data_IF_134433114985
#
_entry.id   IF_134433114985
#
_cell.length_a   1.000
_cell.length_b   1.000
_cell.length_c   1.000
_cell.angle_alpha   90.00
_cell.angle_beta   90.00
_cell.angle_gamma   90.00
#
_symmetry.space_group_name_H-M   'P 1'
#
loop_
_entity.id
_entity.type
_entity.pdbx_description
1 polymer ?
#
# COMPACT_ATOMS: atom_id res chain seq x y z
N UNK A 1 -5.11 -9.54 13.88
CA UNK A 1 -5.31 -8.51 13.34
C UNK A 1 -5.30 -7.30 14.32
N UNK A 2 -4.69 -5.88 14.42
CA UNK A 2 -5.45 -5.23 15.19
C UNK A 2 -6.74 -4.51 14.53
N UNK A 3 -7.40 -3.99 16.16
CA UNK A 3 -8.88 -3.64 15.92
C UNK A 3 -9.13 -2.58 15.22
N UNK A 4 -9.83 -2.27 14.22
CA UNK A 4 -10.01 -0.68 13.55
C UNK A 4 -11.28 -0.10 14.44
N UNK A 5 -10.57 1.22 14.10
CA UNK A 5 -11.57 1.99 15.10
C UNK A 5 -11.26 3.42 14.37
N UNK A 6 -12.97 4.71 14.79
CA UNK A 6 -12.67 5.32 13.81
C UNK A 6 -11.41 6.49 13.55
N UNK A 7 -11.02 6.61 14.90
CA UNK A 7 -9.31 7.22 14.85
C UNK A 7 -8.48 6.57 13.92
N UNK A 8 -8.22 5.18 14.08
CA UNK A 8 -6.92 4.65 13.17
C UNK A 8 -7.81 5.06 11.80
N UNK A 9 -8.90 4.40 11.59
CA UNK A 9 -9.51 4.60 10.18
C UNK A 9 -9.26 5.99 10.09
N UNK A 10 -9.19 7.11 10.67
CA UNK A 10 -8.70 8.21 10.03
C UNK A 10 -7.34 8.55 10.02
N UNK A 11 -6.68 7.67 10.50
CA UNK A 11 -5.40 7.84 10.53
C UNK A 11 -4.52 7.36 9.40
N UNK A 12 -5.01 6.67 9.06
CA UNK A 12 -5.15 5.74 7.48
C UNK A 12 -5.45 6.40 6.82
N UNK A 13 -6.50 7.25 6.52
CA UNK A 13 -6.46 7.82 5.29
C UNK A 13 -5.87 8.85 5.24
N UNK A 14 -5.54 9.27 6.59
CA UNK A 14 -4.30 10.54 6.37
C UNK A 14 -3.33 10.34 5.63
N UNK A 15 -2.75 8.61 6.48
CA UNK A 15 -1.87 8.20 5.59
C UNK A 15 -1.68 8.14 3.99
N UNK A 16 -2.76 7.31 3.32
CA UNK A 16 -3.34 7.63 2.29
C UNK A 16 -2.97 9.09 1.38
N UNK A 17 -3.90 9.85 1.87
CA UNK A 17 -3.38 10.98 1.21
C UNK A 17 -1.97 11.74 1.13
N UNK A 18 -1.54 11.34 2.39
CA UNK A 18 -0.60 11.87 2.26
C UNK A 18 0.97 11.16 1.51
N UNK A 19 0.19 9.47 1.30
CA UNK A 19 1.52 9.07 0.65
C UNK A 19 1.21 9.45 -0.98
N UNK A 20 0.29 10.02 -1.11
CA UNK A 20 -0.26 10.21 -2.16
C UNK A 20 -1.07 9.90 -3.33
N UNK A 21 -1.65 8.14 -2.76
CA UNK A 21 -2.43 7.31 -2.79
C UNK A 21 -3.87 7.49 -3.55
N UNK A 22 -4.35 8.30 -2.27
CA UNK A 22 -5.78 8.79 -1.98
C UNK A 22 -5.89 10.19 -1.67
N UNK A 23 -5.65 10.97 -2.39
CA UNK A 23 -5.68 12.30 -2.58
C UNK A 23 -6.17 13.62 -3.61
N UNK A 24 -7.27 12.59 -4.54
CA UNK A 24 -8.51 13.09 -5.19
C UNK A 24 -7.58 13.68 -6.69
N UNK A 25 -6.79 13.37 -6.52
CA UNK A 25 -5.35 13.80 -7.77
C UNK A 25 -4.81 12.72 -8.26
N UNK A 26 -4.27 11.79 -7.66
CA UNK A 26 -3.85 10.48 -8.06
C UNK A 26 -4.62 9.06 -8.75
N UNK A 27 -4.69 8.91 -10.04
CA UNK A 27 -5.74 8.20 -10.44
C UNK A 27 -5.98 6.44 -9.59
N UNK A 28 -7.23 5.87 -8.90
CA UNK A 28 -7.31 5.24 -8.30
C UNK A 28 -8.66 4.65 -8.24
N UNK A 29 -8.67 3.19 -8.50
CA UNK A 29 -9.89 2.31 -8.77
C UNK A 29 -10.83 1.99 -7.23
N UNK A 30 -9.36 1.90 -6.14
CA UNK A 30 -10.14 1.53 -5.01
C UNK A 30 -9.36 2.55 -3.62
N UNK A 31 -9.53 3.60 -3.69
CA UNK A 31 -9.20 4.94 -2.30
C UNK A 31 -7.44 4.36 -2.17
N UNK A 32 -6.76 4.48 -3.39
CA UNK A 32 -5.09 4.16 -3.01
C UNK A 32 -4.55 3.18 -2.88
N UNK A 33 -5.66 1.84 -2.96
CA UNK A 33 -5.13 0.63 -2.54
C UNK A 33 -4.58 0.05 -3.01
N UNK A 34 -4.58 0.29 -4.72
CA UNK A 34 -3.94 -0.51 -5.90
C UNK A 34 -2.62 0.43 -6.98
N UNK A 35 -2.38 1.64 -5.47
CA UNK A 35 -1.12 2.52 -6.16
C UNK A 35 -0.34 2.03 -6.42
N UNK A 36 0.78 1.48 -7.20
CA UNK A 36 1.81 1.85 -7.12
C UNK A 36 2.75 2.81 -6.96
N UNK A 37 4.02 2.68 -6.60
CA UNK A 37 5.22 4.08 -6.62
C UNK A 37 5.10 4.51 -8.06
N UNK A 38 5.16 5.79 -8.49
CA UNK A 38 5.53 6.64 -9.85
C UNK A 38 3.79 6.55 -10.23
N UNK A 39 2.79 5.71 -9.67
CA UNK A 39 1.18 6.41 -9.81
C UNK A 39 0.82 5.32 -10.41
N UNK A 40 1.25 4.43 -11.27
CA UNK A 40 0.89 2.95 -11.99
C UNK A 40 -0.54 2.29 -11.09
N UNK A 41 -1.09 1.33 -11.64
CA UNK A 41 -2.05 1.23 -10.67
C UNK A 41 -2.02 -0.70 -10.88
N UNK A 42 -2.18 -1.15 -10.01
CA UNK A 42 -1.88 -3.18 -10.36
C UNK A 42 -3.53 -3.57 -9.67
N UNK A 43 -3.96 -4.29 -10.45
CA UNK A 43 -5.08 -5.20 -10.30
C UNK A 43 -5.17 -6.11 -9.66
N UNK A 44 -4.22 -7.12 -9.49
CA UNK A 44 -4.17 -8.20 -8.82
C UNK A 44 -3.60 -7.85 -7.51
N UNK A 45 -4.80 -8.49 -6.54
CA UNK A 45 -4.26 -8.54 -5.09
C UNK A 45 -3.46 -9.94 -4.41
N UNK A 46 -3.98 -10.44 -5.12
CA UNK A 46 -3.08 -11.72 -4.33
C UNK A 46 -1.61 -11.93 -4.12
N UNK A 47 -0.95 -10.48 -4.24
CA UNK A 47 0.78 -10.54 -3.80
C UNK A 47 0.71 -8.94 -3.64
N UNK A 48 1.40 -8.63 -3.06
CA UNK A 48 2.53 -6.90 -3.38
C UNK A 48 3.19 -7.15 -4.86
N UNK A 49 3.08 -6.23 -5.79
CA UNK A 49 3.07 -6.31 -7.39
C UNK A 49 4.43 -6.04 -7.32
N UNK A 50 5.55 -6.23 -6.42
CA UNK A 50 6.68 -6.33 -6.65
C UNK A 50 7.68 -5.76 -7.80
N UNK A 51 6.73 -4.60 -8.14
CA UNK A 51 7.52 -3.89 -9.30
C UNK A 51 8.60 -3.08 -8.79
N UNK A 52 9.56 -2.77 -9.43
CA UNK A 52 10.65 -1.75 -8.51
C UNK A 52 10.46 -1.09 -9.78
N UNK A 53 10.42 0.38 -9.58
CA UNK A 53 10.08 1.12 -10.53
C UNK A 53 11.22 2.41 -10.31
N UNK A 54 11.59 3.16 -11.05
CA UNK A 54 13.27 3.70 -11.20
C UNK A 54 12.24 5.73 -11.22
N UNK A 55 12.48 6.18 -10.21
CA UNK A 55 11.27 7.68 -10.31
C UNK A 55 12.62 8.30 -10.71
N UNK A 56 13.23 8.43 -10.74
CA UNK A 56 14.63 9.44 -11.03
C UNK A 56 15.91 8.17 -11.59
N UNK A 57 17.18 8.71 -12.08
CA UNK A 57 18.47 7.63 -12.48
C UNK A 57 19.21 7.19 -10.96
N UNK A 58 18.82 7.79 -9.87
CA UNK A 58 19.62 7.61 -8.77
C UNK A 58 18.41 7.11 -7.59
N UNK A 59 17.58 6.74 -7.77
CA UNK A 59 16.72 6.51 -7.12
C UNK A 59 15.20 5.72 -7.38
N UNK A 60 15.36 3.90 -7.01
CA UNK A 60 14.31 3.40 -7.42
C UNK A 60 13.34 2.74 -5.93
N UNK A 61 11.98 2.11 -6.30
CA UNK A 61 11.29 2.03 -4.83
C UNK A 61 10.79 0.54 -5.73
N UNK A 62 10.03 -0.13 -4.65
CA UNK A 62 9.28 -1.28 -5.01
C UNK A 62 8.08 -0.84 -3.80
N UNK A 63 7.51 0.11 -3.83
CA UNK A 63 6.69 0.76 -2.97
C UNK A 63 5.09 0.75 -3.30
N UNK A 64 4.23 -0.30 -2.96
CA UNK A 64 2.80 0.09 -3.59
C UNK A 64 1.90 -0.19 -2.39
N UNK A 65 0.71 0.21 -2.45
CA UNK A 65 -0.47 -0.03 -1.60
C UNK A 65 -0.69 1.19 -1.56
N UNK A 66 -1.76 1.14 -1.08
CA UNK A 66 -2.79 2.35 0.13
C UNK A 66 -1.49 3.22 1.04
N UNK A 67 -0.51 2.56 1.48
CA UNK A 67 0.55 2.82 2.40
C UNK A 67 1.72 2.85 2.10
N UNK A 68 2.23 2.47 0.44
CA UNK A 68 3.43 2.85 -0.17
C UNK A 68 4.14 1.54 0.36
N UNK A 69 3.67 0.45 0.79
CA UNK A 69 4.79 -0.63 1.33
C UNK A 69 5.62 -1.00 0.74
N UNK A 70 6.57 -1.53 1.20
CA UNK A 70 7.79 -2.23 0.22
C UNK A 70 7.18 -3.72 0.34
N UNK A 71 8.20 -4.19 -1.01
CA UNK A 71 8.16 -5.66 -1.46
C UNK A 71 8.74 -6.26 -0.18
N UNK A 72 9.99 -5.82 0.18
CA UNK A 72 10.81 -6.70 1.55
C UNK A 72 10.37 -6.37 2.74
N UNK A 73 8.99 -5.47 2.90
CA UNK A 73 8.75 -5.65 3.69
C UNK A 73 7.26 -6.59 4.38
N UNK A 74 6.49 -6.16 3.32
CA UNK A 74 5.22 -7.16 2.43
C UNK A 74 5.68 -8.43 2.91
N UNK A 75 6.59 -8.78 2.61
CA UNK A 75 7.51 -10.78 2.88
C UNK A 75 7.30 -10.97 4.48
N UNK A 76 8.19 -9.71 4.91
CA UNK A 76 7.97 -10.06 6.54
C UNK A 76 7.11 -9.83 7.15
N UNK A 77 5.75 -8.73 6.90
CA UNK A 77 4.46 -8.87 7.73
C UNK A 77 3.86 -9.69 7.38
N UNK A 78 3.96 -10.23 5.55
CA UNK A 78 2.75 -11.67 4.89
C UNK A 78 3.53 -13.01 6.42
N UNK A 79 4.75 -13.09 6.78
CA UNK A 79 4.69 -13.81 7.52
C UNK A 79 4.54 -13.90 8.78
N UNK A 80 4.76 -12.64 9.69
CA UNK A 80 4.63 -12.60 10.64
C UNK A 80 3.24 -12.26 10.94
N UNK A 81 2.39 -12.04 10.35
CA UNK A 81 0.93 -11.46 10.74
C UNK A 81 0.09 -12.90 10.17
N UNK A 82 1.09 -13.71 8.95
CA UNK A 82 0.03 -14.91 8.58
C UNK A 82 -1.00 -14.50 7.40
N UNK A 83 -0.65 -13.30 6.49
CA UNK A 83 -1.26 -12.46 5.75
C UNK A 83 -2.02 -13.32 4.83
N UNK A 84 -2.26 -13.76 4.21
CA UNK A 84 -2.79 -14.71 2.76
C UNK A 84 -2.69 -13.77 1.29
N UNK A 85 -2.93 -12.58 1.26
CA UNK A 85 -3.09 -11.40 0.08
C UNK A 85 -2.93 -10.20 0.82
N UNK A 86 -2.17 -9.39 -0.72
CA UNK A 86 -2.33 -8.02 -0.51
C UNK A 86 -3.59 -7.25 0.03
N UNK A 87 -4.95 -7.89 -0.13
CA UNK A 87 -5.85 -7.19 -0.61
C UNK A 87 -6.09 -5.79 0.64
N UNK A 88 -6.70 -4.60 0.59
CA UNK A 88 -6.90 -3.59 1.59
C UNK A 88 -6.81 -3.94 3.09
N UNK A 89 -7.53 -5.00 3.52
CA UNK A 89 -7.49 -5.19 4.59
C UNK A 89 -6.19 -5.90 5.33
N UNK A 90 -5.19 -6.23 4.52
CA UNK A 90 -4.02 -7.03 4.65
C UNK A 90 -2.88 -5.88 4.10
N UNK A 91 -3.17 -4.79 3.57
CA UNK A 91 -2.59 -3.70 3.60
C UNK A 91 -2.60 -2.79 5.16
N UNK A 92 -3.80 -2.49 5.30
CA UNK A 92 -4.37 -2.01 6.33
C UNK A 92 -3.79 -2.71 7.93
N UNK A 93 -4.02 -3.88 8.17
CA UNK A 93 -3.09 -4.61 9.21
C UNK A 93 -1.70 -4.29 8.98
N UNK A 94 -0.69 -4.65 7.97
CA UNK A 94 0.51 -4.00 7.52
C UNK A 94 0.82 -2.93 8.25
N UNK A 95 -0.21 -1.80 8.19
CA UNK A 95 0.65 -0.11 8.39
C UNK A 95 0.59 0.07 9.93
N UNK A 96 -0.74 -0.94 10.59
CA UNK A 96 -1.59 -0.55 12.22
C UNK A 96 -0.44 -1.79 12.71
#
# INVERSE_FOLDING_TARGET
MVEINNQRKAFLDMLAWSEGTDNGRQKTRNHGYDVIVGGELFTDYSDHPRKLVTLNPKLKSTAAGRYQLLSRWWDAYRKQLGLKDFSPKSQDAVAL
#
